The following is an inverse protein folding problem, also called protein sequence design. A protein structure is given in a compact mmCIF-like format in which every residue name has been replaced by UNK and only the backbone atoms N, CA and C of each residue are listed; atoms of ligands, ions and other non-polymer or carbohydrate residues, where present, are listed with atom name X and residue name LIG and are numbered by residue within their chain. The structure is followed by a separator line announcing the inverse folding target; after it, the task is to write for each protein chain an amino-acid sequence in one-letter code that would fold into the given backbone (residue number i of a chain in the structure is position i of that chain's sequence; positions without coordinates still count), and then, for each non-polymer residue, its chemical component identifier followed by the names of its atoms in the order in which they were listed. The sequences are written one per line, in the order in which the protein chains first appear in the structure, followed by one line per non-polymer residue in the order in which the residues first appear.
data_IF_464936086205
#
_entry.id   IF_464936086205
#
_cell.length_a   1.000
_cell.length_b   1.000
_cell.length_c   1.000
_cell.angle_alpha   90.00
_cell.angle_beta   90.00
_cell.angle_gamma   90.00
#
_symmetry.space_group_name_H-M   'P 1'
#
loop_
_entity.id
_entity.type
_entity.pdbx_description
1 polymer ?
#
# COMPACT_ATOMS: atom_id res chain seq x y z
N UNK A 1 9.67 -16.87 -20.20
CA UNK A 1 9.01 -17.32 -18.86
C UNK A 1 8.93 -15.93 -17.85
N UNK A 2 10.19 -16.07 -17.48
CA UNK A 2 10.64 -15.15 -16.01
C UNK A 2 9.69 -13.78 -15.95
N UNK A 3 9.76 -12.91 -16.89
CA UNK A 3 9.04 -11.64 -17.31
C UNK A 3 7.61 -11.88 -17.02
N UNK A 4 6.87 -12.95 -17.52
CA UNK A 4 5.51 -13.32 -17.42
C UNK A 4 5.17 -13.36 -15.81
N UNK A 5 5.83 -13.92 -15.46
CA UNK A 5 5.94 -14.47 -13.63
C UNK A 5 6.18 -13.39 -13.11
N UNK A 6 7.05 -11.60 -13.41
CA UNK A 6 7.37 -10.89 -12.33
C UNK A 6 5.98 -9.94 -12.65
N UNK A 7 5.50 -9.95 -14.06
CA UNK A 7 4.82 -9.10 -14.06
C UNK A 7 3.05 -9.75 -13.30
N UNK A 8 3.00 -10.76 -13.14
CA UNK A 8 1.83 -11.61 -12.42
C UNK A 8 1.90 -11.13 -10.86
N UNK A 9 3.68 -11.50 -10.51
CA UNK A 9 3.70 -10.44 -9.28
C UNK A 9 3.55 -9.52 -8.88
N UNK A 10 3.92 -8.78 -9.68
CA UNK A 10 3.87 -6.87 -9.92
C UNK A 10 2.60 -6.83 -9.69
N UNK A 11 1.41 -7.27 -10.19
CA UNK A 11 -0.47 -6.93 -10.61
C UNK A 11 -0.87 -7.48 -9.10
N UNK A 12 0.19 -9.12 -7.91
CA UNK A 12 -0.82 -9.55 -7.18
C UNK A 12 -0.25 -8.89 -6.11
N UNK A 13 0.89 -7.97 -6.25
CA UNK A 13 1.72 -7.18 -5.24
C UNK A 13 0.67 -6.06 -5.09
N UNK A 14 0.30 -5.41 -6.31
CA UNK A 14 -0.41 -4.30 -6.42
C UNK A 14 -1.94 -4.10 -5.57
N UNK A 15 -2.60 -5.34 -5.88
CA UNK A 15 -3.92 -6.13 -5.33
C UNK A 15 -3.55 -6.10 -3.77
N UNK A 16 -2.70 -6.62 -3.38
CA UNK A 16 -2.67 -7.31 -2.37
C UNK A 16 -2.22 -5.59 -1.34
N UNK A 17 -1.38 -4.90 -1.85
CA UNK A 17 -1.43 -3.72 -1.29
C UNK A 17 -2.78 -2.75 -1.17
N UNK A 18 -3.47 -2.45 -2.07
CA UNK A 18 -4.89 -2.29 -1.92
C UNK A 18 -5.85 -2.66 -1.21
N UNK A 19 -6.03 -3.88 -0.96
CA UNK A 19 -6.39 -4.89 0.20
C UNK A 19 -5.82 -4.99 1.81
N UNK A 20 -4.92 -4.62 1.60
CA UNK A 20 -4.04 -4.70 3.30
C UNK A 20 -4.03 -3.05 3.65
N UNK A 21 -3.95 -2.00 2.67
CA UNK A 21 -4.76 -0.59 2.76
C UNK A 21 -6.08 -0.40 3.24
N UNK A 22 -6.70 -0.82 3.02
CA UNK A 22 -8.27 -1.31 3.44
C UNK A 22 -8.35 -1.43 4.61
N UNK A 23 -7.78 -2.89 4.95
CA UNK A 23 -7.60 -3.14 6.13
C UNK A 23 -7.33 -2.40 7.20
N UNK A 24 -5.94 -1.64 7.08
CA UNK A 24 -5.21 -0.96 7.52
C UNK A 24 -6.01 0.29 7.96
N UNK A 25 -6.78 0.75 7.73
CA UNK A 25 -7.40 2.15 7.21
C UNK A 25 -8.38 2.11 8.51
N UNK A 26 -9.23 0.66 8.21
CA UNK A 26 -10.36 0.74 9.26
C UNK A 26 -9.53 0.36 10.46
N UNK A 27 -8.68 -0.49 10.95
CA UNK A 27 -7.74 -0.74 11.93
C UNK A 27 -6.99 0.56 12.53
N UNK A 28 -6.91 0.89 11.98
CA UNK A 28 -6.60 2.69 12.62
C UNK A 28 -7.58 3.68 12.78
N UNK A 29 -8.78 3.75 12.22
CA UNK A 29 -9.57 4.35 12.76
C UNK A 29 -10.75 3.70 13.88
N UNK A 30 -10.27 2.63 14.05
CA UNK A 30 -10.53 1.86 15.77
C UNK A 30 -10.03 2.22 16.37
N UNK A 31 -8.38 2.04 16.39
CA UNK A 31 -7.03 2.61 17.10
C UNK A 31 -6.93 4.21 17.61
N UNK A 32 -7.50 4.76 16.58
CA UNK A 32 -7.65 6.18 16.87
C UNK A 32 -9.21 6.88 17.53
N UNK A 33 -10.23 5.93 17.61
CA UNK A 33 -11.24 6.34 18.97
C UNK A 33 -10.19 6.69 20.33
N UNK A 34 -9.85 5.31 20.60
CA UNK A 34 -8.74 5.71 22.38
C UNK A 34 -7.85 6.73 21.99
N UNK A 35 -6.72 6.88 21.14
CA UNK A 35 -6.13 8.08 21.16
C UNK A 35 -6.26 9.17 21.21
N UNK A 36 -5.89 9.41 22.71
CA UNK A 36 -6.42 11.22 23.20
C UNK A 36 -5.99 12.12 22.15
N UNK A 37 -4.46 12.22 21.58
CA UNK A 37 -3.91 13.23 21.40
C UNK A 37 -3.96 13.05 19.50
N UNK A 38 -4.56 14.41 19.21
CA UNK A 38 -4.55 15.18 17.52
C UNK A 38 -3.96 14.47 16.80
N UNK A 39 -2.70 15.06 17.06
CA UNK A 39 -1.45 15.01 16.20
C UNK A 39 -0.99 13.18 15.85
N UNK A 40 -1.24 12.50 17.05
CA UNK A 40 -0.80 11.07 16.76
C UNK A 40 -2.13 10.26 16.03
N UNK A 41 -3.03 10.86 16.13
CA UNK A 41 -4.41 10.29 14.93
C UNK A 41 -4.19 10.65 13.42
N UNK A 42 -3.69 11.90 12.75
CA UNK A 42 -3.18 12.74 12.03
C UNK A 42 -2.54 11.45 11.33
N UNK A 43 -1.04 11.87 12.32
CA UNK A 43 -0.12 10.97 11.56
C UNK A 43 0.21 9.52 11.10
N UNK A 44 -1.07 8.46 12.35
CA UNK A 44 -0.83 7.82 11.52
C UNK A 44 -1.31 7.38 10.11
N UNK A 45 -2.53 8.33 9.58
CA UNK A 45 -2.95 8.11 8.48
C UNK A 45 -1.75 8.54 7.25
N UNK A 46 -1.14 9.84 7.92
CA UNK A 46 -0.34 10.07 6.79
C UNK A 46 1.10 8.88 6.90
N UNK A 47 1.24 8.50 7.81
CA UNK A 47 2.56 7.29 7.52
C UNK A 47 2.17 6.28 6.93
N UNK A 48 0.93 5.79 7.22
CA UNK A 48 -0.06 4.78 6.39
C UNK A 48 -0.12 5.10 4.92
N UNK A 49 -0.70 6.26 4.31
CA UNK A 49 -0.75 6.99 3.49
C UNK A 49 0.36 6.60 2.62
N UNK A 50 1.63 7.45 3.53
CA UNK A 50 2.96 6.88 2.77
C UNK A 50 3.60 6.02 2.44
N UNK A 51 3.46 4.88 3.37
CA UNK A 51 3.78 3.96 2.91
C UNK A 51 3.27 3.05 2.01
N UNK A 52 1.69 3.08 1.88
CA UNK A 52 0.99 2.15 0.56
C UNK A 52 1.01 2.73 -0.73
N UNK A 53 1.43 4.37 -0.28
CA UNK A 53 1.42 5.31 -1.56
C UNK A 53 3.18 4.75 -2.44
N UNK A 54 4.16 4.86 -1.57
CA UNK A 54 5.72 4.13 -2.22
C UNK A 54 5.20 2.52 -2.63
N UNK A 55 4.69 1.79 -2.12
CA UNK A 55 4.29 0.18 -2.49
C UNK A 55 3.57 0.38 -3.87
N UNK A 56 2.65 1.40 -4.43
CA UNK A 56 1.44 1.04 -5.16
C UNK A 56 2.52 1.90 -5.99
N UNK A 57 3.48 2.67 -6.22
CA UNK A 57 4.62 3.32 -6.78
C UNK A 57 5.52 2.50 -7.47
N UNK A 58 6.11 1.58 -6.32
CA UNK A 58 6.96 0.24 -6.30
C UNK A 58 6.43 -0.63 -7.15
N UNK A 59 5.39 -1.22 -7.02
CA UNK A 59 4.05 -2.31 -8.04
C UNK A 59 4.02 -1.82 -9.59
N UNK A 60 4.01 -0.56 -9.33
CA UNK A 60 3.75 0.23 -10.68
C UNK A 60 4.67 0.32 -11.60
N UNK A 61 5.49 0.94 -11.03
CA UNK A 61 6.88 0.56 -11.63
C UNK A 61 7.44 -0.48 -12.55
N UNK A 62 7.65 -1.20 -11.20
CA UNK A 62 7.82 -2.72 -11.51
C UNK A 62 7.05 -3.82 -12.92
N UNK A 63 5.98 -3.40 -12.45
CA UNK A 63 4.98 -3.79 -13.69
C UNK A 63 5.22 -3.23 -14.76
N UNK A 64 5.30 -1.77 -15.05
CA UNK A 64 5.70 -0.94 -16.13
C UNK A 64 7.18 -1.03 -16.84
N UNK A 65 7.58 -1.07 -16.27
CA UNK A 65 9.59 -2.04 -16.32
C UNK A 65 9.07 -3.43 -17.54
N UNK A 66 8.75 -4.38 -16.88
CA UNK A 66 8.32 -5.59 -16.50
C UNK A 66 7.50 -6.24 -18.39
N UNK A 67 6.94 -5.07 -18.41
CA UNK A 67 5.92 -5.12 -19.55
C UNK A 67 6.39 -4.07 -20.74
N UNK A 68 7.66 -3.28 -20.96
CA UNK A 68 7.83 -2.24 -21.49
C UNK A 68 10.12 -2.99 -22.02
N UNK A 69 10.20 -3.79 -20.83
CA UNK A 69 11.71 -3.56 -21.23
C UNK A 69 11.74 -5.69 -21.08
#
# INVERSE_FOLDING_TARGET
MAYVLLILISIGGLALCVFYLKKNIIRIKEKNKDEPKKYKRVLNYVTTGLWYGYLILFFAGLTINNTIF
#
